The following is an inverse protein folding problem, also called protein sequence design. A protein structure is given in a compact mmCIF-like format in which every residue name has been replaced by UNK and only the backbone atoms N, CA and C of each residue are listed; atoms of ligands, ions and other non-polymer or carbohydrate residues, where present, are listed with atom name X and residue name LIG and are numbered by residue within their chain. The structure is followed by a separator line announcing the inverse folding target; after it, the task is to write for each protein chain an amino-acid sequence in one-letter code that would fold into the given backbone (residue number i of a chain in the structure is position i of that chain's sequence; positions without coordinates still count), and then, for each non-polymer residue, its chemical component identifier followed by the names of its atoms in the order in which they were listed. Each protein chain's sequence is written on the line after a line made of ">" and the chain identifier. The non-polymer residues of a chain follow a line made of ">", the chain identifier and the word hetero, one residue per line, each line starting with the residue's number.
data_IF_177070534962
#
_entry.id   IF_177070534962
#
_cell.length_a   1.000
_cell.length_b   1.000
_cell.length_c   1.000
_cell.angle_alpha   90.00
_cell.angle_beta   90.00
_cell.angle_gamma   90.00
#
_symmetry.space_group_name_H-M   'P 1'
#
loop_
_entity.id
_entity.type
_entity.pdbx_description
1 polymer ?
#
# COMPACT_ATOMS: atom_id res chain seq x y z
N UNK A 1 -16.89 -43.42 -16.98
CA UNK A 1 -16.05 -42.40 -17.22
C UNK A 1 -16.06 -40.85 -16.17
N UNK A 2 -14.98 -41.26 -15.43
CA UNK A 2 -14.68 -40.29 -14.16
C UNK A 2 -13.91 -39.58 -14.80
N UNK A 3 -14.54 -37.88 -14.83
CA UNK A 3 -13.74 -36.93 -15.07
C UNK A 3 -12.58 -37.22 -13.62
N UNK A 4 -11.55 -36.78 -14.20
CA UNK A 4 -10.62 -36.52 -13.20
C UNK A 4 -10.03 -34.56 -13.62
N UNK A 5 -10.73 -34.29 -12.55
CA UNK A 5 -10.71 -32.85 -13.17
C UNK A 5 -9.49 -32.53 -12.76
N UNK A 6 -8.26 -32.68 -12.96
CA UNK A 6 -6.97 -31.98 -12.75
C UNK A 6 -7.31 -30.56 -12.21
N UNK A 7 -7.20 -30.35 -10.76
CA UNK A 7 -7.50 -29.30 -10.56
C UNK A 7 -6.57 -28.08 -11.06
N UNK A 8 -7.57 -27.02 -11.49
CA UNK A 8 -6.88 -25.68 -12.56
C UNK A 8 -5.18 -25.53 -11.65
N UNK A 9 -3.73 -25.51 -12.98
CA UNK A 9 -2.83 -25.04 -13.18
C UNK A 9 -2.61 -23.87 -12.02
N UNK A 10 -3.37 -23.38 -12.10
CA UNK A 10 -3.26 -21.80 -11.20
C UNK A 10 -3.40 -21.67 -9.80
N UNK A 11 -4.24 -22.71 -9.08
CA UNK A 11 -4.26 -23.30 -7.64
C UNK A 11 -2.96 -23.08 -7.26
N UNK A 12 -1.90 -22.39 -7.40
CA UNK A 12 -0.77 -22.88 -6.99
C UNK A 12 -0.57 -23.32 -5.30
N UNK A 13 0.16 -24.34 -5.40
CA UNK A 13 0.17 -24.69 -3.92
C UNK A 13 1.27 -23.65 -3.20
N UNK A 14 0.38 -22.71 -2.80
CA UNK A 14 1.65 -21.43 -2.14
C UNK A 14 2.30 -22.00 -0.78
N UNK A 15 1.74 -23.00 0.16
CA UNK A 15 2.33 -23.98 1.14
C UNK A 15 3.81 -24.31 0.75
N UNK A 16 3.63 -25.56 -0.50
CA UNK A 16 4.68 -25.94 -0.91
C UNK A 16 5.94 -24.92 -1.35
N UNK A 17 5.39 -24.04 -2.21
CA UNK A 17 6.70 -22.83 -2.66
C UNK A 17 6.73 -22.33 -1.39
N UNK A 18 6.16 -21.69 -0.29
CA UNK A 18 6.56 -21.00 0.81
C UNK A 18 7.21 -21.59 1.58
N UNK A 19 7.26 -22.70 1.84
CA UNK A 19 8.08 -24.25 2.35
C UNK A 19 9.66 -24.22 1.73
N UNK A 20 9.65 -24.09 0.36
CA UNK A 20 10.11 -24.17 -0.48
C UNK A 20 11.58 -23.12 -0.62
N UNK A 21 10.93 -21.54 -0.92
CA UNK A 21 11.16 -20.55 -0.51
C UNK A 21 12.44 -20.71 0.65
N UNK A 22 11.60 -20.71 1.90
CA UNK A 22 12.31 -20.41 3.34
C UNK A 22 13.55 -21.49 3.34
N UNK A 23 13.05 -22.64 2.70
CA UNK A 23 14.18 -23.51 2.79
C UNK A 23 15.83 -23.19 2.26
N UNK A 24 15.61 -22.71 1.24
CA UNK A 24 16.67 -21.74 0.25
C UNK A 24 17.32 -20.77 0.91
N UNK A 25 16.51 -20.12 2.23
CA UNK A 25 17.30 -18.69 2.79
C UNK A 25 18.01 -19.47 3.95
N UNK A 26 19.69 -18.12 3.01
CA UNK A 26 20.77 -18.64 4.10
C UNK A 26 21.05 -17.48 5.23
N UNK A 27 21.80 -17.31 5.89
CA UNK A 27 21.95 -16.55 7.00
C UNK A 27 21.67 -15.00 5.89
N UNK A 28 22.97 -14.85 5.38
CA UNK A 28 22.79 -13.46 4.40
C UNK A 28 21.56 -12.93 4.02
N UNK A 29 20.63 -13.53 3.71
CA UNK A 29 19.37 -12.99 2.96
C UNK A 29 18.47 -12.55 4.63
N UNK A 30 18.47 -13.31 5.38
CA UNK A 30 17.68 -12.09 6.58
C UNK A 30 18.48 -10.94 6.97
N UNK A 31 19.61 -10.62 6.78
CA UNK A 31 20.28 -9.28 7.17
C UNK A 31 19.72 -7.99 5.52
N UNK A 32 19.91 -9.16 4.60
CA UNK A 32 18.99 -8.28 3.47
C UNK A 32 17.69 -7.98 2.81
N UNK A 33 16.55 -8.53 4.08
CA UNK A 33 15.49 -8.77 4.42
C UNK A 33 15.40 -7.49 4.77
N UNK A 34 16.21 -7.14 6.35
CA UNK A 34 15.89 -6.70 7.41
C UNK A 34 16.24 -5.23 6.52
N UNK A 35 17.37 -5.02 5.77
CA UNK A 35 17.95 -4.10 4.98
C UNK A 35 16.73 -3.12 3.69
N UNK A 36 16.14 -4.14 3.07
CA UNK A 36 14.89 -4.31 2.22
C UNK A 36 13.84 -3.24 3.31
N UNK A 37 13.36 -3.90 4.12
CA UNK A 37 12.66 -3.14 5.67
C UNK A 37 13.00 -1.98 6.13
N UNK A 38 14.15 -1.76 6.05
CA UNK A 38 14.84 -0.60 6.19
C UNK A 38 14.28 0.62 5.50
N UNK A 39 14.88 0.21 4.15
CA UNK A 39 14.21 0.80 3.05
C UNK A 39 12.79 1.59 2.79
N UNK A 40 12.12 0.11 2.85
CA UNK A 40 10.43 0.63 2.71
C UNK A 40 10.09 1.27 3.55
N UNK A 41 10.48 1.25 4.94
CA UNK A 41 10.10 2.46 5.96
C UNK A 41 10.32 3.77 5.75
N UNK A 42 11.49 3.81 5.03
CA UNK A 42 12.09 5.24 4.79
C UNK A 42 10.87 5.58 3.63
N UNK A 43 10.49 5.03 2.50
CA UNK A 43 10.14 5.32 1.54
C UNK A 43 8.31 5.41 2.07
N UNK A 44 8.36 5.28 3.31
CA UNK A 44 6.83 5.77 3.73
C UNK A 44 6.70 6.94 4.44
N UNK A 45 7.90 7.14 5.45
CA UNK A 45 8.06 7.99 6.33
C UNK A 45 8.88 9.12 6.24
N UNK A 46 9.94 9.08 5.25
CA UNK A 46 10.46 10.03 4.92
C UNK A 46 9.72 11.23 4.21
N UNK A 47 9.04 10.15 3.08
CA UNK A 47 7.89 11.22 2.01
C UNK A 47 7.10 12.30 3.07
N UNK A 48 6.50 11.49 4.02
CA UNK A 48 5.27 12.04 4.92
C UNK A 48 5.73 13.17 6.21
N UNK A 49 7.84 13.44 6.24
CA UNK A 49 8.59 14.48 6.86
C UNK A 49 7.99 15.29 6.24
N UNK A 50 8.99 15.18 5.07
CA UNK A 50 9.11 16.48 3.58
C UNK A 50 7.85 17.30 3.91
N UNK A 51 6.65 16.05 3.60
CA UNK A 51 5.63 17.09 3.23
C UNK A 51 4.97 17.92 4.31
N UNK A 52 5.12 17.61 5.54
CA UNK A 52 4.96 17.99 6.60
C UNK A 52 5.80 18.93 6.95
N UNK A 53 7.24 19.18 6.84
CA UNK A 53 7.82 20.10 6.69
C UNK A 53 7.84 21.14 5.57
N UNK A 54 6.46 21.21 4.88
CA UNK A 54 6.58 21.93 3.78
C UNK A 54 7.21 22.08 2.48
N UNK A 55 8.37 21.16 2.42
CA UNK A 55 8.78 20.45 1.32
C UNK A 55 8.27 20.82 -0.36
N UNK A 56 7.04 19.89 0.05
CA UNK A 56 6.16 19.80 -1.04
C UNK A 56 5.39 19.95 -1.27
N UNK A 57 4.63 21.02 -0.22
CA UNK A 57 3.16 21.96 -0.39
C UNK A 57 3.28 22.83 0.99
N UNK A 58 2.74 24.13 0.56
CA UNK A 58 3.06 25.01 1.58
C UNK A 58 1.69 25.97 1.40
N UNK A 59 0.72 25.81 2.10
CA UNK A 59 0.39 25.41 3.74
C UNK A 59 0.09 23.65 3.11
N UNK A 60 0.31 23.14 4.05
CA UNK A 60 0.26 21.47 4.49
C UNK A 60 -1.59 21.09 4.42
N UNK A 61 -2.01 20.38 3.66
CA UNK A 61 -3.03 19.42 4.06
C UNK A 61 -2.92 18.80 5.22
N UNK A 62 -3.85 18.95 6.49
CA UNK A 62 -3.89 17.40 7.37
C UNK A 62 -5.10 17.45 7.43
N UNK A 63 -5.64 16.03 7.54
CA UNK A 63 -5.04 14.68 7.35
C UNK A 63 -4.73 14.53 5.99
N UNK A 64 -3.49 13.94 5.24
CA UNK A 64 -3.04 13.46 4.45
C UNK A 64 -1.98 12.19 4.69
N UNK A 65 -2.59 11.36 3.71
CA UNK A 65 -2.81 9.78 3.38
C UNK A 65 -1.08 9.75 3.03
N UNK A 66 -0.25 8.35 3.30
CA UNK A 66 0.59 8.24 2.32
C UNK A 66 0.41 8.34 0.80
N UNK A 67 -0.48 7.82 0.23
CA UNK A 67 -0.61 8.03 -1.10
C UNK A 67 -1.17 9.74 -1.42
N UNK A 68 -1.36 10.50 -0.81
CA UNK A 68 -1.45 12.01 -0.98
C UNK A 68 0.10 12.67 -1.20
N UNK A 69 0.73 12.45 0.16
CA UNK A 69 1.86 12.50 0.56
C UNK A 69 3.16 12.56 -0.34
N UNK A 70 2.94 10.83 -0.92
CA UNK A 70 4.21 10.28 -1.65
C UNK A 70 3.75 10.86 -3.72
N UNK A 71 2.42 11.45 -3.71
CA UNK A 71 2.09 11.83 -5.45
C UNK A 71 2.84 13.42 -5.16
N UNK A 72 3.53 14.00 -4.48
CA UNK A 72 3.70 15.21 -4.33
C UNK A 72 5.11 15.43 -4.15
N UNK A 73 6.13 16.38 -5.52
CA UNK A 73 7.48 16.25 -5.48
C UNK A 73 7.41 17.51 -4.41
N UNK A 74 8.95 17.19 -3.93
CA UNK A 74 10.00 16.62 -3.69
C UNK A 74 9.60 14.67 -3.39
N UNK A 75 8.89 14.68 -2.12
CA UNK A 75 8.32 13.67 -1.52
C UNK A 75 7.72 12.52 -2.24
N UNK A 76 7.55 13.05 -3.34
CA UNK A 76 7.14 11.38 -4.26
C UNK A 76 8.65 11.06 -4.78
N UNK A 77 10.09 11.42 -5.02
CA UNK A 77 11.40 10.99 -5.49
C UNK A 77 11.69 10.62 -4.53
N UNK A 78 11.45 10.84 -3.40
CA UNK A 78 12.20 10.28 -2.10
C UNK A 78 11.76 9.08 -1.77
N UNK A 79 10.23 9.01 -1.55
CA UNK A 79 9.33 7.74 -2.19
C UNK A 79 9.46 6.74 -3.11
N UNK A 80 9.48 6.80 -4.55
CA UNK A 80 9.94 6.28 -5.31
C UNK A 80 11.84 5.07 -5.07
N UNK A 81 12.83 6.53 -4.97
CA UNK A 81 13.92 6.10 -4.70
C UNK A 81 14.04 4.98 -3.79
N UNK A 82 13.65 5.10 -2.16
CA UNK A 82 13.64 3.95 -1.46
C UNK A 82 12.67 2.98 -1.53
N UNK A 83 12.04 3.12 -2.74
CA UNK A 83 10.91 1.78 -2.93
C UNK A 83 11.62 1.25 -3.58
N UNK A 84 12.39 1.64 -4.72
CA UNK A 84 12.85 0.87 -5.46
C UNK A 84 14.36 0.18 -5.16
N UNK A 85 15.00 1.01 -4.27
CA UNK A 85 15.88 0.07 -3.39
C UNK A 85 15.44 -1.00 -2.50
N UNK A 86 14.65 -0.77 -1.63
CA UNK A 86 13.94 -1.97 -0.79
C UNK A 86 13.47 -3.26 -1.93
N UNK A 87 12.57 -2.70 -3.05
CA UNK A 87 12.60 -3.94 -3.81
C UNK A 87 13.97 -4.72 -5.07
N UNK A 88 14.96 -3.63 -5.13
CA UNK A 88 16.41 -4.26 -5.57
C UNK A 88 16.78 -5.28 -4.87
N UNK A 89 17.28 -5.14 -3.47
CA UNK A 89 17.29 -6.00 -2.38
C UNK A 89 16.67 -7.38 -2.27
N UNK A 90 15.10 -7.25 -1.65
CA UNK A 90 13.93 -8.24 -1.71
C UNK A 90 14.16 -9.30 -2.90
N UNK A 91 13.83 -8.52 -3.95
CA UNK A 91 14.15 -9.29 -5.05
C UNK A 91 15.36 -10.07 -6.10
N UNK A 92 16.42 -9.39 -5.06
CA UNK A 92 17.97 -10.42 -4.83
C UNK A 92 17.33 -11.78 -4.24
N UNK A 93 17.18 -11.37 -2.76
CA UNK A 93 16.45 -12.49 -2.00
C UNK A 93 15.86 -13.13 -2.50
N UNK A 94 14.82 -12.59 -2.85
CA UNK A 94 13.23 -14.11 -3.93
C UNK A 94 14.34 -14.88 -5.29
N UNK A 95 15.23 -14.26 -5.52
CA UNK A 95 15.51 -14.76 -6.70
C UNK A 95 16.76 -15.73 -5.99
N UNK A 96 17.20 -16.29 -5.27
CA UNK A 96 17.81 -16.70 -4.91
C UNK A 96 17.13 -18.35 -4.35
N UNK A 97 15.85 -18.02 -4.27
CA UNK A 97 15.05 -19.43 -4.64
C UNK A 97 14.98 -20.56 -5.47
N UNK A 98 15.23 -19.94 -6.62
CA UNK A 98 15.34 -20.37 -7.87
C UNK A 98 13.92 -20.85 -8.43
N UNK A 99 12.91 -20.55 -7.25
CA UNK A 99 11.51 -20.99 -7.92
C UNK A 99 11.01 -19.69 -9.02
N UNK A 100 11.24 -20.29 -10.54
CA UNK A 100 10.61 -19.24 -11.32
C UNK A 100 9.16 -18.48 -11.03
N UNK A 101 8.43 -18.81 -10.43
CA UNK A 101 6.93 -19.05 -10.20
C UNK A 101 6.93 -17.57 -9.31
N UNK A 102 7.84 -17.92 -8.00
CA UNK A 102 7.85 -17.18 -6.80
C UNK A 102 8.35 -15.73 -7.63
N UNK A 103 9.57 -16.25 -8.79
CA UNK A 103 10.25 -14.48 -8.82
C UNK A 103 9.63 -13.94 -10.16
N UNK A 104 8.50 -14.79 -10.67
CA UNK A 104 7.48 -14.02 -11.74
C UNK A 104 6.70 -13.36 -10.92
N UNK A 105 6.05 -13.72 -9.83
CA UNK A 105 4.98 -13.14 -9.15
C UNK A 105 5.51 -11.98 -8.22
N UNK A 106 6.50 -12.06 -8.03
CA UNK A 106 7.72 -10.78 -7.53
C UNK A 106 7.53 -9.41 -8.66
N UNK A 107 8.29 -9.90 -9.89
CA UNK A 107 8.28 -9.06 -10.85
C UNK A 107 6.83 -8.98 -11.24
N UNK A 108 5.94 -9.41 -11.17
CA UNK A 108 4.32 -8.82 -11.52
C UNK A 108 3.83 -8.13 -9.88
N UNK A 109 4.28 -8.24 -8.97
CA UNK A 109 4.07 -7.27 -7.87
C UNK A 109 4.39 -6.05 -7.78
N UNK A 110 6.06 -5.81 -8.48
CA UNK A 110 6.91 -4.67 -8.57
C UNK A 110 6.08 -3.66 -9.56
N UNK A 111 5.61 -4.34 -10.97
CA UNK A 111 4.73 -3.51 -11.64
C UNK A 111 3.33 -3.07 -11.45
N UNK A 112 2.84 -4.11 -10.15
CA UNK A 112 1.78 -3.63 -10.08
C UNK A 112 1.97 -2.44 -9.09
N UNK A 113 2.55 -2.45 -8.34
CA UNK A 113 3.81 -1.11 -7.53
C UNK A 113 3.34 -0.01 -8.22
N UNK A 114 4.26 -0.17 -9.50
CA UNK A 114 4.58 0.86 -10.21
C UNK A 114 3.54 1.69 -10.94
N UNK A 115 2.40 0.40 -10.99
CA UNK A 115 1.14 0.78 -11.92
C UNK A 115 0.46 2.10 -10.89
N UNK A 116 0.27 1.20 -9.37
CA UNK A 116 -0.50 1.84 -8.79
C UNK A 116 0.12 3.59 -8.38
N UNK A 117 1.49 3.70 -8.08
CA UNK A 117 1.99 4.95 -7.77
C UNK A 117 1.89 5.96 -9.43
N UNK A 118 2.03 5.06 -10.63
CA UNK A 118 2.36 6.18 -12.19
C UNK A 118 0.59 6.20 -12.03
N UNK A 119 -0.62 5.70 -11.42
CA UNK A 119 -1.87 6.30 -11.96
C UNK A 119 -2.48 6.84 -10.91
N UNK A 120 -1.19 7.09 -9.74
CA UNK A 120 -2.18 8.08 -8.21
C UNK A 120 -1.35 9.84 -8.90
N UNK A 121 -2.39 10.30 -9.84
CA UNK A 121 -2.01 11.50 -9.79
C UNK A 121 -2.94 13.04 -9.54
N UNK A 122 -2.99 13.85 -9.07
CA UNK A 122 -4.13 14.89 -8.85
C UNK A 122 -4.89 15.03 -10.44
N UNK A 123 -6.17 15.09 -9.88
CA UNK A 123 -6.77 15.80 -11.37
C UNK A 123 -6.99 14.34 -12.35
N UNK A 124 -6.93 13.35 -12.61
CA UNK A 124 -7.17 12.16 -13.09
C UNK A 124 -8.79 12.39 -13.58
N UNK A 125 -9.06 11.68 -14.89
CA UNK A 125 -10.01 11.22 -15.68
C UNK A 125 -10.15 9.92 -14.70
N UNK A 126 -11.56 9.73 -15.14
CA UNK A 126 -12.25 8.42 -14.34
C UNK A 126 -11.79 7.33 -14.87
N UNK A 127 -10.70 7.30 -15.94
CA UNK A 127 -10.41 6.01 -16.22
C UNK A 127 -9.27 5.45 -15.38
N UNK A 128 -8.25 6.83 -15.29
CA UNK A 128 -7.06 6.57 -14.40
C UNK A 128 -7.45 6.36 -12.97
N UNK A 129 -8.37 6.82 -12.47
CA UNK A 129 -8.71 6.50 -11.48
C UNK A 129 -9.58 4.76 -11.11
N UNK A 130 -10.03 4.61 -12.54
CA UNK A 130 -10.43 3.11 -12.00
C UNK A 130 -9.57 2.06 -11.98
N UNK A 131 -8.24 2.54 -12.89
CA UNK A 131 -7.32 1.81 -12.89
C UNK A 131 -6.04 1.73 -11.64
N UNK A 132 -5.73 2.80 -11.29
CA UNK A 132 -5.52 3.51 -10.03
C UNK A 132 -6.36 2.09 -8.76
N UNK A 133 -7.06 2.38 -8.72
CA UNK A 133 -8.30 1.28 -7.84
C UNK A 133 -7.77 -0.38 -7.82
N UNK A 134 -8.41 -0.09 -9.41
CA UNK A 134 -7.81 -1.73 -9.51
C UNK A 134 -6.16 -2.80 -8.88
N UNK A 135 -5.56 -1.37 -9.67
CA UNK A 135 -3.82 -2.09 -9.26
C UNK A 135 -3.47 -1.87 -7.41
N UNK A 136 -4.14 -0.91 -7.13
CA UNK A 136 -3.97 -0.97 -5.39
C UNK A 136 -4.47 -1.83 -4.76
N UNK A 137 -5.68 -2.47 -5.29
CA UNK A 137 -6.47 -4.36 -4.94
C UNK A 137 -5.72 -5.05 -5.07
N UNK A 138 -4.73 -5.18 -6.30
CA UNK A 138 -4.24 -6.46 -7.07
C UNK A 138 -2.87 -5.82 -6.04
N UNK A 139 -2.48 -5.38 -6.08
CA UNK A 139 -1.21 -5.04 -4.91
C UNK A 139 -1.16 -5.10 -3.55
N UNK A 140 -2.49 -4.90 -2.60
CA UNK A 140 -3.29 -5.49 -1.30
C UNK A 140 -3.21 -6.87 -1.54
N UNK A 141 -3.51 -7.72 -2.51
CA UNK A 141 -4.13 -8.97 -2.79
C UNK A 141 -2.26 -9.70 -2.79
N UNK A 142 -1.34 -9.03 -3.76
CA UNK A 142 0.09 -9.34 -3.99
C UNK A 142 0.38 -9.55 -2.21
N UNK A 143 0.17 -8.37 -1.68
CA UNK A 143 0.95 -8.80 -0.13
C UNK A 143 0.05 -9.93 0.86
N UNK A 144 -0.96 -9.89 0.54
CA UNK A 144 -1.52 -11.10 1.30
C UNK A 144 -0.70 -12.44 0.51
N UNK A 145 -0.83 -12.81 -0.70
CA UNK A 145 0.52 -13.85 -1.03
C UNK A 145 1.71 -14.00 -0.35
N UNK A 146 2.21 -12.62 -0.28
CA UNK A 146 3.77 -12.72 0.40
C UNK A 146 3.60 -13.15 1.83
N UNK A 147 2.81 -12.08 2.45
CA UNK A 147 2.42 -12.58 4.26
C UNK A 147 2.63 -14.30 4.24
N UNK A 148 2.06 -14.57 3.55
CA UNK A 148 2.14 -16.30 3.58
C UNK A 148 3.09 -16.89 2.61
N UNK A 149 3.58 -16.36 1.83
CA UNK A 149 5.40 -16.78 1.32
C UNK A 149 6.20 -16.69 2.60
N UNK A 150 6.12 -15.74 3.20
CA UNK A 150 7.27 -15.19 4.19
C UNK A 150 6.80 -15.84 5.60
N UNK A 151 5.88 -16.86 5.52
CA UNK A 151 5.28 -17.05 7.01
C UNK A 151 5.55 -16.12 8.02
N UNK A 152 4.43 -14.65 8.03
CA UNK A 152 4.33 -13.60 8.85
C UNK A 152 3.52 -13.98 10.02
N UNK A 153 4.12 -13.75 11.18
CA UNK A 153 3.44 -14.05 12.54
C UNK A 153 1.62 -13.51 12.56
N UNK A 154 1.05 -13.88 13.02
CA UNK A 154 -0.48 -13.69 13.37
C UNK A 154 -0.33 -12.01 13.38
N UNK A 155 0.06 -11.37 14.29
CA UNK A 155 0.30 -10.47 14.66
C UNK A 155 0.14 -9.41 13.94
N UNK A 156 1.29 -10.05 12.57
CA UNK A 156 1.25 -8.72 11.64
C UNK A 156 0.07 -8.61 10.77
N UNK A 157 -0.12 -9.63 10.00
CA UNK A 157 -1.14 -10.27 9.10
C UNK A 157 -2.78 -9.89 10.20
N UNK A 158 -2.60 -9.80 11.31
CA UNK A 158 -4.01 -9.27 12.01
C UNK A 158 -4.04 -7.45 11.58
N UNK A 159 -2.66 -6.96 11.98
CA UNK A 159 -3.06 -5.74 11.88
C UNK A 159 -3.02 -4.96 10.36
N UNK A 160 -2.57 -5.86 9.27
CA UNK A 160 -2.91 -5.56 8.04
C UNK A 160 -4.09 -5.76 7.80
N UNK A 161 -4.80 -7.02 8.10
CA UNK A 161 -5.94 -6.99 7.73
C UNK A 161 -7.07 -5.98 8.20
N UNK A 162 -7.15 -5.84 9.65
CA UNK A 162 -7.88 -4.61 10.29
C UNK A 162 -7.84 -3.65 9.47
N UNK A 163 -6.36 -3.08 9.28
CA UNK A 163 -6.36 -1.90 8.63
C UNK A 163 -7.02 -2.19 7.06
N UNK A 164 -6.54 -2.80 6.40
CA UNK A 164 -7.41 -2.67 5.11
C UNK A 164 -8.80 -2.39 5.28
N UNK A 165 -9.38 -3.41 6.00
CA UNK A 165 -10.89 -3.04 6.58
C UNK A 165 -11.35 -1.52 7.32
N UNK A 166 -10.62 -1.25 7.67
CA UNK A 166 -10.86 0.06 8.25
C UNK A 166 -10.47 1.24 7.38
N UNK A 167 -9.26 1.05 6.68
CA UNK A 167 -9.25 2.04 5.27
C UNK A 167 -10.42 1.81 4.08
N UNK A 168 -10.35 0.41 3.77
CA UNK A 168 -11.64 0.54 3.33
C UNK A 168 -13.43 1.19 3.86
N UNK A 169 -13.36 1.37 5.15
CA UNK A 169 -14.96 1.81 5.82
C UNK A 169 -14.41 3.22 5.83
N UNK A 170 -13.35 4.13 6.14
CA UNK A 170 -13.01 5.14 5.96
C UNK A 170 -13.32 5.95 4.52
N UNK A 171 -12.94 5.07 3.71
CA UNK A 171 -13.21 5.54 2.22
C UNK A 171 -14.92 5.52 1.91
N UNK A 172 -15.77 4.44 2.42
CA UNK A 172 -17.19 4.73 1.95
C UNK A 172 -17.85 5.97 2.94
N UNK A 173 -17.56 5.70 4.10
CA UNK A 173 -17.89 6.92 4.86
C UNK A 173 -17.25 8.10 4.90
N UNK A 174 -16.09 8.71 3.92
CA UNK A 174 -16.03 9.84 3.73
C UNK A 174 -16.72 9.87 2.45
N UNK A 175 -17.28 9.01 1.48
CA UNK A 175 -18.22 9.15 0.05
C UNK A 175 -19.45 9.27 0.73
N UNK A 176 -19.85 8.82 1.37
CA UNK A 176 -21.23 8.80 2.34
C UNK A 176 -21.83 10.07 2.94
N UNK A 177 -20.58 10.82 3.60
CA UNK A 177 -20.55 12.12 4.32
C UNK A 177 -20.49 13.20 2.75
N UNK A 178 -19.68 13.31 1.75
CA UNK A 178 -19.45 14.04 0.44
C UNK A 178 -21.19 13.98 -0.30
N UNK A 179 -21.39 12.75 -0.43
CA UNK A 179 -22.79 12.45 -1.17
C UNK A 179 -23.79 13.25 -0.59
N UNK A 180 -24.25 12.70 1.17
CA UNK A 180 -25.03 13.75 1.99
C UNK A 180 -24.92 14.49 1.79
N UNK A 181 -23.80 15.45 1.67
CA UNK A 181 -23.97 17.01 1.56
C UNK A 181 -23.81 17.59 0.25
N UNK A 182 -24.91 17.88 -0.02
CA UNK A 182 -25.19 18.04 -1.52
C UNK A 182 -24.68 19.13 -2.43
N UNK A 183 -23.63 18.08 -3.10
CA UNK A 183 -22.90 19.13 -4.41
C UNK A 183 -21.38 18.57 -3.87
N UNK A 184 -21.08 18.07 -2.85
CA UNK A 184 -19.56 17.68 -2.53
C UNK A 184 -18.73 16.83 -4.12
N UNK A 185 -17.96 16.91 -4.69
CA UNK A 185 -17.13 15.80 -5.23
C UNK A 185 -16.62 14.91 -4.12
N UNK A 186 -17.02 14.13 -5.00
CA UNK A 186 -16.28 12.20 -3.79
C UNK A 186 -15.17 12.15 -4.10
N UNK A 187 -14.23 13.54 -5.03
CA UNK A 187 -13.26 12.89 -5.35
C UNK A 187 -12.30 13.58 -3.95
N UNK A 188 -11.40 13.48 -3.36
CA UNK A 188 -9.77 13.70 -2.52
C UNK A 188 -9.86 14.96 -3.00
N UNK A 189 -9.64 15.98 -1.81
CA UNK A 189 -9.08 17.36 -1.95
C UNK A 189 -7.45 17.27 -2.47
N UNK A 190 -7.52 18.19 -3.67
CA UNK A 190 -5.81 17.76 -4.03
C UNK A 190 -4.96 18.73 -3.79
N UNK A 191 -5.20 19.69 -2.92
CA UNK A 191 -4.69 20.73 -2.09
C UNK A 191 -5.17 21.16 -0.95
N UNK A 192 -4.57 21.74 -0.21
CA UNK A 192 -5.17 22.18 1.29
C UNK A 192 -6.06 23.38 1.03
N UNK A 193 -6.27 23.76 0.08
CA UNK A 193 -6.81 24.87 -0.35
C UNK A 193 -8.46 24.19 -0.37
N UNK A 194 -8.08 23.34 -1.39
CA UNK A 194 -9.78 22.62 -1.67
C UNK A 194 -10.10 21.80 -0.25
N UNK A 195 -9.32 21.38 0.29
CA UNK A 195 -9.56 21.06 1.62
C UNK A 195 -10.35 21.90 2.37
N UNK A 196 -10.06 22.88 2.95
CA UNK A 196 -10.67 23.73 3.64
C UNK A 196 -12.29 24.46 3.18
N UNK A 197 -11.91 24.38 1.61
CA UNK A 197 -13.23 25.03 0.70
C UNK A 197 -13.89 23.44 0.75
N UNK A 198 -13.63 22.45 1.42
CA UNK A 198 -14.61 21.08 1.38
C UNK A 198 -15.12 21.36 2.88
N UNK A 199 -14.22 21.54 3.76
CA UNK A 199 -14.72 21.39 5.03
C UNK A 199 -16.16 23.21 5.29
N UNK A 200 -15.74 23.96 4.41
CA UNK A 200 -16.84 25.29 5.02
C UNK A 200 -17.79 24.73 4.08
N UNK A 201 -17.99 24.13 3.21
CA UNK A 201 -19.50 23.85 2.88
C UNK A 201 -20.06 22.75 3.20
N UNK A 202 -19.91 21.75 4.36
CA UNK A 202 -20.62 21.13 5.32
C UNK A 202 -20.82 21.79 6.86
N UNK A 203 -21.81 21.54 7.27
CA UNK A 203 -22.16 21.80 8.54
C UNK A 203 -21.05 21.31 9.42
N UNK A 204 -20.84 21.78 10.46
CA UNK A 204 -20.12 22.03 11.56
C UNK A 204 -19.47 19.96 12.04
N UNK A 205 -20.80 19.70 12.25
CA UNK A 205 -20.90 18.12 12.43
C UNK A 205 -20.74 17.13 11.45
N UNK A 206 -20.94 17.57 10.65
CA UNK A 206 -20.39 16.90 8.71
C UNK A 206 -18.68 17.19 8.73
N UNK A 207 -18.11 18.28 8.65
CA UNK A 207 -17.26 18.76 8.79
C UNK A 207 -16.25 17.91 9.83
N UNK A 208 -16.02 17.97 11.00
CA UNK A 208 -15.49 16.98 12.05
C UNK A 208 -15.83 15.00 11.81
N UNK A 209 -17.03 14.63 11.24
CA UNK A 209 -17.32 13.17 10.65
C UNK A 209 -15.58 13.14 9.06
N UNK A 210 -16.25 14.19 8.89
CA UNK A 210 -15.14 14.38 7.52
C UNK A 210 -13.80 14.22 7.77
N UNK A 211 -13.06 15.06 9.26
CA UNK A 211 -11.81 15.11 9.15
C UNK A 211 -11.28 14.00 9.91
N UNK A 212 -12.56 13.52 10.91
CA UNK A 212 -12.05 12.12 11.20
C UNK A 212 -12.23 11.08 10.65
N UNK A 213 -13.05 10.76 9.32
CA UNK A 213 -12.56 9.67 8.70
C UNK A 213 -11.40 10.18 7.57
N UNK A 214 -11.16 10.87 7.13
CA UNK A 214 -10.03 11.05 6.17
C UNK A 214 -8.25 11.05 7.63
N UNK A 215 -8.35 11.14 8.40
CA UNK A 215 -7.52 10.72 9.89
C UNK A 215 -7.74 9.32 9.53
N UNK A 216 -9.01 8.93 9.77
CA UNK A 216 -9.00 7.02 9.70
C UNK A 216 -8.34 6.50 9.05
N UNK A 217 -8.33 6.94 7.14
CA UNK A 217 -7.55 6.78 6.47
C UNK A 217 -6.36 6.89 6.29
N UNK A 218 -5.87 7.85 6.56
CA UNK A 218 -4.23 8.36 6.81
C UNK A 218 -3.59 7.59 7.84
N UNK A 219 -4.14 7.33 8.96
CA UNK A 219 -3.70 6.30 10.31
C UNK A 219 -4.04 4.73 9.29
N UNK A 220 -4.98 4.43 9.06
CA UNK A 220 -4.97 2.71 8.78
C UNK A 220 -4.44 2.53 7.31
N UNK A 221 -3.98 3.15 6.56
CA UNK A 221 -3.48 3.36 5.08
C UNK A 221 -2.02 2.79 5.22
N UNK A 222 -1.40 3.60 6.15
CA UNK A 222 -0.13 3.48 7.20
C UNK A 222 0.43 2.50 7.46
N UNK A 223 -0.68 1.85 8.42
CA UNK A 223 -0.56 0.69 9.39
C UNK A 223 -0.80 -0.30 8.27
N UNK A 224 -1.27 -0.56 7.23
CA UNK A 224 -1.13 -1.51 5.99
C UNK A 224 0.31 -1.63 5.65
N UNK A 225 1.15 -0.94 5.28
CA UNK A 225 2.22 -1.26 4.74
C UNK A 225 3.21 -1.47 5.76
N UNK A 226 3.25 -0.62 6.92
CA UNK A 226 4.30 -0.52 7.97
C UNK A 226 3.74 -1.94 9.11
N UNK A 227 2.65 -2.46 8.77
CA UNK A 227 2.26 -4.13 9.24
C UNK A 227 2.87 -5.22 8.33
N UNK A 228 3.17 -4.94 7.24
CA UNK A 228 3.44 -5.48 6.30
C UNK A 228 5.20 -5.46 6.08
N UNK A 229 5.66 -4.55 6.06
CA UNK A 229 6.67 -4.16 5.92
C UNK A 229 7.71 -4.98 7.55
N UNK A 230 7.05 -4.23 8.49
CA UNK A 230 8.24 -5.04 9.76
C UNK A 230 7.87 -6.27 9.49
N UNK A 231 6.47 -6.77 9.03
CA UNK A 231 6.33 -8.58 9.05
C UNK A 231 7.13 -9.15 8.25
N UNK A 232 8.15 -8.32 7.52
CA UNK A 232 8.32 -9.18 6.45
C UNK A 232 9.50 -10.55 7.11
N UNK A 233 10.33 -9.89 7.97
CA UNK A 233 10.86 -10.51 8.31
C UNK A 233 10.93 -11.84 9.66
N UNK A 234 9.52 -11.65 9.87
CA UNK A 234 8.81 -12.02 11.09
C UNK A 234 9.15 -13.54 11.63
N UNK A 235 8.92 -14.55 10.16
CA UNK A 235 8.86 -15.84 9.79
C UNK A 235 10.19 -16.19 9.04
N UNK A 236 11.08 -15.63 8.68
CA UNK A 236 12.40 -15.72 8.29
C UNK A 236 13.72 -16.02 9.10
N UNK A 237 13.09 -15.78 10.72
CA UNK A 237 14.24 -16.07 11.65
C UNK A 237 14.49 -17.32 12.35
#
# INVERSE_FOLDING_TARGET
>A
MSWHGSATPWLMDWDSRASSFRGHLRADHGIKVQVAQVCFLCSMYLPMLLYYLGASEYPTKFPASLSYTSSKAPSKYVCLLFWALGWCIFLHVLWASDDLVTQLFAAQMVLTGVLAAWFNKPGQCRAANLIHMAAAIAYILDHIVFMHVLDMTATYRQVFYTSCVLTAAALQCTNAIKVSAAGLSVKYASSPAEWQKMLSQVGPTKAGQLWWSELTFMVFENLILTAFILGMSSGIG
#
